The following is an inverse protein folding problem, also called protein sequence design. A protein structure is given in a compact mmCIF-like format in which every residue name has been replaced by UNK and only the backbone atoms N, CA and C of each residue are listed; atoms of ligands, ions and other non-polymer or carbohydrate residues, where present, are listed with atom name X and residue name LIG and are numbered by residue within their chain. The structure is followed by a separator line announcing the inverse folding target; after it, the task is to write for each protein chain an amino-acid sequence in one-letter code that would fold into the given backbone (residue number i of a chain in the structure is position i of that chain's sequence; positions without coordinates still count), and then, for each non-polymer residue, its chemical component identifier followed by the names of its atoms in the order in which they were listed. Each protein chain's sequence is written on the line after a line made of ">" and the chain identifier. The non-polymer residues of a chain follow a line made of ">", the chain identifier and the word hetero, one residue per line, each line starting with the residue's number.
data_IF_097031105516
#
_entry.id   IF_097031105516
#
_cell.length_a   1.000
_cell.length_b   1.000
_cell.length_c   1.000
_cell.angle_alpha   90.00
_cell.angle_beta   90.00
_cell.angle_gamma   90.00
#
_symmetry.space_group_name_H-M   'P 1'
#
loop_
_entity.id
_entity.type
_entity.pdbx_description
1 polymer ?
#
# COMPACT_ATOMS: atom_id res chain seq x y z
N UNK A 1 -3.73 30.95 3.44
CA UNK A 1 -4.64 30.48 3.06
C UNK A 1 -4.82 29.11 2.95
N UNK A 2 -3.41 28.57 2.75
CA UNK A 2 -2.83 27.51 2.26
C UNK A 2 -3.39 26.19 2.77
N UNK A 3 -3.74 25.94 4.06
CA UNK A 3 -4.13 24.75 5.12
C UNK A 3 -5.17 24.38 4.55
N UNK A 4 -6.42 24.92 3.82
CA UNK A 4 -7.49 23.96 4.01
C UNK A 4 -7.41 23.93 2.44
N UNK A 5 -6.30 24.02 1.57
CA UNK A 5 -6.14 23.96 0.33
C UNK A 5 -5.49 22.29 0.73
N UNK A 6 -4.56 22.03 1.57
CA UNK A 6 -3.73 21.05 1.82
C UNK A 6 -4.42 20.09 2.60
N UNK A 7 -5.35 20.83 3.44
CA UNK A 7 -6.29 19.48 4.54
C UNK A 7 -7.40 19.02 3.39
N UNK A 8 -7.78 19.76 2.08
CA UNK A 8 -9.04 19.54 1.10
C UNK A 8 -7.90 18.47 -0.18
N UNK A 9 -7.10 18.73 -0.40
CA UNK A 9 -5.84 17.51 -0.82
C UNK A 9 -5.89 16.46 -0.16
N UNK A 10 -5.22 16.43 0.89
CA UNK A 10 -4.86 15.05 2.09
C UNK A 10 -6.27 14.89 2.46
N UNK A 11 -7.65 14.94 2.52
CA UNK A 11 -8.37 14.57 2.12
C UNK A 11 -8.99 13.65 1.48
N UNK A 12 -9.45 14.41 0.24
CA UNK A 12 -9.56 13.94 -1.14
C UNK A 12 -8.39 12.68 -1.69
N UNK A 13 -7.16 13.21 -1.52
CA UNK A 13 -6.10 11.84 -1.68
C UNK A 13 -6.62 10.65 -0.93
N UNK A 14 -6.76 10.75 0.24
CA UNK A 14 -7.10 9.79 1.43
C UNK A 14 -8.39 9.23 1.34
N UNK A 15 -9.31 9.86 0.60
CA UNK A 15 -10.82 8.83 0.37
C UNK A 15 -10.25 8.32 -1.20
N UNK A 16 -9.77 8.95 -1.87
CA UNK A 16 -9.12 8.21 -3.45
C UNK A 16 -8.56 6.71 -3.18
N UNK A 17 -7.35 6.79 -2.52
CA UNK A 17 -6.72 5.88 -1.89
C UNK A 17 -7.31 4.73 -1.15
N UNK A 18 -8.08 5.61 0.09
CA UNK A 18 -8.66 4.11 0.93
C UNK A 18 -9.80 3.78 0.48
N UNK A 19 -10.91 4.59 -0.65
CA UNK A 19 -11.97 3.83 -1.61
C UNK A 19 -11.47 2.97 -2.17
N UNK A 20 -10.29 3.28 -3.02
CA UNK A 20 -9.91 1.93 -3.75
C UNK A 20 -9.36 0.89 -3.36
N UNK A 21 -8.45 0.56 -2.05
CA UNK A 21 -8.03 -0.18 -0.97
C UNK A 21 -9.25 -0.72 -0.64
N UNK A 22 -10.24 0.19 -0.09
CA UNK A 22 -11.96 -1.01 0.37
C UNK A 22 -12.65 -1.29 -0.76
N UNK A 23 -12.71 -0.33 -1.90
CA UNK A 23 -13.39 -1.46 -3.17
C UNK A 23 -13.13 -2.68 -3.31
N UNK A 24 -11.29 -2.52 -3.75
CA UNK A 24 -10.97 -4.08 -4.16
C UNK A 24 -11.14 -5.26 -3.05
N UNK A 25 -10.82 -5.06 -1.75
CA UNK A 25 -10.77 -5.72 -0.50
C UNK A 25 -12.57 -6.38 -0.33
N UNK A 26 -13.24 -5.23 -0.80
CA UNK A 26 -14.67 -6.26 -0.83
C UNK A 26 -15.14 -6.88 -2.22
N UNK A 27 -13.98 -6.36 -3.05
CA UNK A 27 -14.58 -7.36 -4.31
C UNK A 27 -13.70 -8.74 -4.24
N UNK A 28 -12.45 -8.49 -3.39
CA UNK A 28 -12.10 -9.83 -2.70
C UNK A 28 -13.05 -10.93 -2.12
N UNK A 29 -13.49 -10.32 -0.89
CA UNK A 29 -14.51 -10.71 -0.39
C UNK A 29 -15.04 -11.20 -0.79
N UNK A 30 -16.25 -10.88 -1.70
CA UNK A 30 -16.76 -10.96 -2.44
C UNK A 30 -16.83 -12.08 -3.30
N UNK A 31 -15.80 -12.47 -4.24
CA UNK A 31 -14.98 -13.25 -4.76
C UNK A 31 -15.09 -14.55 -4.19
N UNK A 32 -14.68 -14.59 -3.05
CA UNK A 32 -15.04 -15.75 -2.10
C UNK A 32 -15.90 -16.18 -1.40
N UNK A 33 -17.18 -15.67 -1.78
CA UNK A 33 -18.42 -15.37 -1.22
C UNK A 33 -18.65 -15.53 0.84
N UNK A 34 -17.17 -14.62 1.07
CA UNK A 34 -17.37 -14.80 2.81
C UNK A 34 -18.08 -13.44 3.19
N UNK A 35 -19.24 -13.44 3.74
CA UNK A 35 -19.96 -11.88 4.44
C UNK A 35 -18.74 -12.22 5.54
N UNK A 36 -17.92 -10.56 5.76
CA UNK A 36 -17.39 -9.93 6.97
C UNK A 36 -15.75 -10.01 6.59
N UNK A 37 -15.30 -11.18 5.25
CA UNK A 37 -13.73 -11.13 5.60
C UNK A 37 -12.83 -10.05 5.58
N UNK A 38 -13.68 -8.82 4.45
CA UNK A 38 -12.73 -8.10 4.36
C UNK A 38 -11.74 -7.23 5.55
N UNK A 39 -11.99 -7.41 6.86
CA UNK A 39 -11.50 -7.14 7.97
C UNK A 39 -9.74 -7.76 7.77
N UNK A 40 -10.30 -8.61 7.54
CA UNK A 40 -8.94 -10.03 7.74
C UNK A 40 -8.46 -9.76 6.63
N UNK A 41 -8.45 -9.57 5.47
CA UNK A 41 -8.07 -9.34 4.45
C UNK A 41 -7.04 -7.64 5.04
N UNK A 42 -7.62 -7.32 4.75
CA UNK A 42 -6.97 -5.70 5.36
C UNK A 42 -5.62 -5.89 6.10
N UNK A 43 -5.89 -6.73 7.59
CA UNK A 43 -4.44 -7.17 7.80
C UNK A 43 -3.34 -7.81 7.24
N UNK A 44 -3.41 -8.44 6.04
CA UNK A 44 -2.51 -8.09 4.84
C UNK A 44 -1.56 -7.39 4.69
N UNK A 45 -2.67 -6.05 4.77
CA UNK A 45 -1.84 -4.93 4.58
C UNK A 45 -1.32 -4.38 5.46
N UNK A 46 -1.21 -4.76 6.70
CA UNK A 46 -1.07 -4.23 7.70
C UNK A 46 1.33 -3.72 7.75
N UNK A 47 2.00 -4.65 7.27
CA UNK A 47 3.27 -4.37 6.97
C UNK A 47 3.43 -3.33 5.92
N UNK A 48 2.55 -3.19 4.92
CA UNK A 48 2.78 -2.53 3.51
C UNK A 48 2.67 -0.82 4.25
N UNK A 49 1.93 -0.87 4.99
CA UNK A 49 1.55 0.27 5.62
C UNK A 49 2.48 0.95 6.60
N UNK A 50 2.43 0.25 7.41
CA UNK A 50 3.98 0.01 8.22
C UNK A 50 5.32 0.51 7.89
N UNK A 51 5.52 -0.05 6.77
CA UNK A 51 6.94 0.62 5.84
C UNK A 51 5.93 1.79 5.11
N UNK A 52 5.01 2.12 4.58
CA UNK A 52 4.87 3.53 4.05
C UNK A 52 5.10 4.55 4.97
N UNK A 53 4.84 4.10 6.54
CA UNK A 53 5.14 5.59 7.38
C UNK A 53 6.20 6.07 7.50
N UNK A 54 7.05 4.42 7.55
CA UNK A 54 8.48 4.82 8.09
C UNK A 54 9.29 5.30 6.84
N UNK A 55 8.73 5.00 5.70
CA UNK A 55 9.40 5.22 4.13
C UNK A 55 8.90 7.36 4.49
N UNK A 56 7.66 7.97 4.58
CA UNK A 56 6.99 8.96 4.76
C UNK A 56 8.16 9.73 6.06
N UNK A 57 8.21 9.30 6.87
CA UNK A 57 9.19 9.98 7.99
C UNK A 57 10.36 9.95 7.75
N UNK A 58 11.35 9.26 7.13
CA UNK A 58 12.51 9.23 6.41
C UNK A 58 12.46 10.00 5.08
N UNK A 59 11.66 10.08 4.13
CA UNK A 59 11.01 11.35 3.11
C UNK A 59 12.04 13.01 3.98
N UNK A 60 10.90 12.81 5.06
CA UNK A 60 10.95 14.35 5.53
C UNK A 60 12.29 14.33 6.40
N UNK A 61 12.97 13.28 7.24
CA UNK A 61 14.26 13.40 7.71
C UNK A 61 14.93 14.12 6.84
N UNK A 62 15.31 13.62 5.50
CA UNK A 62 16.46 13.70 4.55
C UNK A 62 15.56 15.02 3.44
N UNK A 63 14.65 14.99 3.00
CA UNK A 63 14.57 16.54 2.81
C UNK A 63 15.12 17.82 3.50
N UNK A 64 14.86 17.35 4.79
CA UNK A 64 15.84 18.39 6.04
C UNK A 64 17.22 18.46 5.69
N UNK A 65 17.50 17.25 5.99
CA UNK A 65 19.08 17.23 5.61
C UNK A 65 20.03 17.41 4.13
N UNK A 66 19.08 17.37 3.08
CA UNK A 66 19.33 17.79 1.74
C UNK A 66 19.18 19.69 1.75
N UNK A 67 18.21 20.09 2.18
CA UNK A 67 18.63 21.85 2.72
C UNK A 67 19.87 21.91 3.39
N UNK A 68 20.33 21.17 4.10
CA UNK A 68 21.52 21.28 4.71
C UNK A 68 22.81 20.92 4.11
N UNK A 69 22.70 20.34 3.22
CA UNK A 69 23.48 20.20 1.83
C UNK A 69 24.08 18.81 1.59
N UNK A 70 23.68 17.94 2.75
CA UNK A 70 23.89 16.74 2.85
C UNK A 70 23.18 15.58 1.73
N UNK A 71 23.85 15.19 0.98
CA UNK A 71 23.54 14.07 -0.38
C UNK A 71 24.06 12.57 -0.24
N UNK A 72 22.73 11.63 0.32
CA UNK A 72 23.06 10.24 0.31
C UNK A 72 23.08 9.56 -0.73
N UNK A 73 23.56 9.26 -1.75
CA UNK A 73 23.53 8.91 -2.81
C UNK A 73 22.87 7.11 -2.75
N UNK A 74 22.92 6.38 -1.74
CA UNK A 74 22.56 5.00 -1.77
C UNK A 74 20.79 5.09 -1.17
N UNK A 75 20.30 6.44 -1.04
CA UNK A 75 19.02 6.01 -0.56
C UNK A 75 17.49 5.52 -1.03
N UNK A 76 17.86 6.04 -2.34
CA UNK A 76 17.06 5.35 -3.07
C UNK A 76 17.41 3.92 -3.50
N UNK A 77 17.65 3.36 -3.23
CA UNK A 77 18.24 2.18 -3.45
C UNK A 77 17.82 1.56 -2.06
N UNK A 78 17.70 2.09 -0.94
CA UNK A 78 17.69 1.62 -0.02
C UNK A 78 15.33 2.12 0.18
N UNK A 79 15.23 2.84 -0.27
CA UNK A 79 13.78 2.87 -0.29
C UNK A 79 13.46 2.12 -1.04
N UNK A 80 13.69 1.40 -2.40
CA UNK A 80 13.32 0.50 -3.27
C UNK A 80 13.10 -1.00 -2.33
N UNK A 81 14.23 -1.31 -1.28
CA UNK A 81 14.32 -2.12 -0.96
C UNK A 81 13.31 -2.19 0.11
N UNK A 82 13.39 -1.43 0.78
CA UNK A 82 11.67 -1.58 1.94
C UNK A 82 10.49 -1.67 1.68
N UNK A 83 10.24 -0.69 0.14
CA UNK A 83 9.15 -0.82 -0.97
C UNK A 83 9.16 -2.26 -1.29
N UNK A 84 10.02 -2.77 -1.87
CA UNK A 84 9.97 -3.99 -2.07
C UNK A 84 9.69 -5.18 -1.14
N UNK A 85 10.43 -5.19 -0.06
CA UNK A 85 9.76 -5.82 1.12
C UNK A 85 8.47 -5.61 1.37
N UNK A 86 8.25 -4.56 1.71
CA UNK A 86 6.72 -4.21 2.16
C UNK A 86 5.85 -5.36 1.60
N UNK A 87 5.49 -5.00 0.01
CA UNK A 87 5.09 -5.63 -1.46
C UNK A 87 4.84 -6.63 -0.65
N UNK A 88 6.06 -7.46 -1.40
CA UNK A 88 6.27 -9.03 -1.00
C UNK A 88 5.69 -9.22 0.09
N UNK A 89 6.25 -8.85 1.20
CA UNK A 89 5.27 -9.57 3.01
C UNK A 89 3.66 -9.13 2.44
N UNK A 90 3.27 -8.18 2.23
CA UNK A 90 1.77 -7.64 2.09
C UNK A 90 1.40 -9.13 1.17
N UNK A 91 1.86 -8.97 0.01
CA UNK A 91 1.26 -9.94 -1.15
C UNK A 91 1.29 -11.71 -0.84
N UNK A 92 2.41 -11.55 0.20
CA UNK A 92 2.49 -13.19 0.90
C UNK A 92 1.63 -13.55 1.82
N UNK A 93 1.32 -12.48 2.38
CA UNK A 93 0.25 -12.42 3.96
C UNK A 93 -0.96 -12.80 2.73
N UNK A 94 -1.20 -11.70 2.33
CA UNK A 94 -2.65 -12.30 1.69
C UNK A 94 -2.84 -13.31 0.85
N UNK A 95 -1.78 -13.46 0.21
CA UNK A 95 -1.72 -15.08 -0.39
C UNK A 95 -1.84 -16.30 0.82
N UNK A 96 -1.58 -16.02 2.06
CA UNK A 96 -1.82 -17.40 3.31
C UNK A 96 -3.14 -16.67 3.94
N UNK A 97 -3.94 -15.79 3.81
CA UNK A 97 -5.41 -15.71 4.43
C UNK A 97 -6.34 -16.01 3.55
N UNK A 98 -5.94 -15.98 2.17
CA UNK A 98 -6.81 -16.12 1.14
C UNK A 98 -6.83 -18.29 0.93
N UNK A 99 -6.09 -18.44 1.34
CA UNK A 99 -5.10 -20.15 1.18
C UNK A 99 -6.05 -20.62 2.23
N UNK A 100 -6.66 -19.87 2.94
CA UNK A 100 -6.86 -20.81 4.36
C UNK A 100 -8.62 -20.76 3.93
N UNK A 101 -9.49 -19.64 3.32
CA UNK A 101 -10.80 -19.83 2.74
C UNK A 101 -10.88 -21.22 1.83
N UNK A 102 -12.23 -22.40 2.28
CA UNK A 102 -12.44 -23.25 1.31
C UNK A 102 -13.24 -22.67 0.32
N UNK A 103 -12.45 -22.35 -0.80
CA UNK A 103 -12.80 -21.77 -1.84
C UNK A 103 -12.31 -22.63 -3.46
N UNK A 104 -12.71 -22.84 -4.54
CA UNK A 104 -12.09 -23.34 -5.96
C UNK A 104 -11.12 -22.55 -6.02
N UNK A 105 -9.94 -23.09 -6.48
CA UNK A 105 -8.92 -22.49 -6.96
C UNK A 105 -8.80 -21.50 -8.48
N UNK A 106 -10.13 -21.15 -9.38
CA UNK A 106 -10.18 -20.04 -9.98
C UNK A 106 -10.37 -19.06 -8.61
N UNK A 107 -11.34 -19.29 -8.02
CA UNK A 107 -11.90 -18.20 -7.29
C UNK A 107 -11.22 -17.63 -6.27
N UNK A 108 -9.75 -18.59 -5.93
CA UNK A 108 -8.76 -18.14 -4.78
C UNK A 108 -7.86 -17.36 -5.95
N UNK A 109 -7.18 -18.18 -7.24
CA UNK A 109 -6.81 -16.58 -7.89
C UNK A 109 -7.62 -15.35 -8.51
N UNK A 110 -8.63 -15.47 -8.81
CA UNK A 110 -9.48 -14.13 -8.75
C UNK A 110 -8.93 -13.07 -7.37
N UNK A 111 -9.50 -13.68 -6.30
CA UNK A 111 -9.60 -13.35 -5.34
C UNK A 111 -7.97 -12.59 -4.74
N UNK A 112 -6.96 -13.38 -5.04
CA UNK A 112 -5.50 -12.85 -4.84
C UNK A 112 -5.03 -11.55 -6.00
N UNK A 113 -5.59 -11.55 -7.42
CA UNK A 113 -5.55 -10.53 -8.46
C UNK A 113 -6.33 -9.60 -7.76
N UNK A 114 -7.63 -9.61 -7.05
CA UNK A 114 -8.50 -8.33 -6.93
C UNK A 114 -7.60 -7.88 -5.27
N UNK A 115 -7.02 -8.56 -4.38
CA UNK A 115 -6.21 -8.17 -3.39
C UNK A 115 -4.35 -7.37 -3.91
N UNK A 116 -3.26 -8.06 -5.12
CA UNK A 116 -2.80 -7.27 -5.55
C UNK A 116 -3.00 -5.97 -5.98
N UNK A 117 -4.43 -5.58 -6.54
CA UNK A 117 -4.86 -4.62 -7.19
C UNK A 117 -4.97 -3.83 -6.29
N UNK A 118 -5.83 -4.25 -4.82
CA UNK A 118 -5.82 -3.23 -3.85
C UNK A 118 -4.42 -2.75 -2.76
N UNK A 119 -3.49 -3.77 -3.71
CA UNK A 119 -1.89 -3.52 -3.28
C UNK A 119 -1.36 -2.48 -3.45
N UNK A 120 -1.44 -2.64 -5.28
CA UNK A 120 -0.74 -1.40 -6.10
C UNK A 120 -1.08 0.42 -5.69
N UNK A 121 -2.47 0.66 -5.18
CA UNK A 121 -3.03 1.74 -4.52
C UNK A 121 -1.74 2.55 -3.47
N UNK A 122 -1.01 1.73 -2.92
CA UNK A 122 0.05 1.92 -1.31
C UNK A 122 1.57 1.80 -2.23
N UNK A 123 1.86 1.07 -3.17
CA UNK A 123 3.19 1.37 -3.67
C UNK A 123 3.42 1.95 -5.01
N UNK A 124 2.36 2.41 -5.78
CA UNK A 124 2.28 3.53 -7.20
C UNK A 124 2.32 4.71 -6.48
N UNK A 125 1.92 5.29 -5.63
CA UNK A 125 2.65 6.64 -5.01
C UNK A 125 3.79 6.90 -4.89
N UNK A 126 4.53 5.82 -4.21
CA UNK A 126 5.88 6.06 -3.66
C UNK A 126 6.72 5.90 -4.82
N UNK A 127 6.51 4.72 -6.32
CA UNK A 127 7.46 4.77 -7.00
C UNK A 127 7.18 5.59 -8.01
N UNK A 128 6.23 6.41 -8.33
CA UNK A 128 5.80 7.72 -8.66
C UNK A 128 6.83 9.24 -7.86
N UNK A 129 6.79 9.07 -6.63
CA UNK A 129 8.00 9.88 -5.90
C UNK A 129 9.22 9.44 -5.64
N UNK A 130 9.71 8.43 -6.38
CA UNK A 130 10.90 8.06 -6.28
C UNK A 130 11.71 7.97 -7.45
N UNK A 131 10.81 7.59 -8.94
CA UNK A 131 11.47 7.15 -9.97
C UNK A 131 10.57 8.16 -11.10
N UNK A 132 9.82 8.94 -10.88
CA UNK A 132 9.11 9.65 -11.69
C UNK A 132 9.80 11.42 -11.63
N UNK A 133 9.32 11.63 -10.30
CA UNK A 133 9.57 12.93 -9.66
C UNK A 133 10.90 12.54 -9.53
#
# INVERSE_FOLDING_TARGET
>A
MDGAIILGYIGATSIVVGGWMWLWLRVAAALLRVRGDHLRLAHGLVPLAGIGVFLGLSALSVTILSGDGVHIPALPWFRGALLGIGAVAALWLGRKLIARVPARPARRFAAWLAYAVATSAGVVPWVFMFYVW
#
